data_IF_466972858922
#
_entry.id   IF_466972858922
#
_cell.length_a   1.000
_cell.length_b   1.000
_cell.length_c   1.000
_cell.angle_alpha   90.00
_cell.angle_beta   90.00
_cell.angle_gamma   90.00
#
_symmetry.space_group_name_H-M   'P 1'
#
loop_
_entity.id
_entity.type
_entity.pdbx_description
1 polymer ?
#
# COMPACT_ATOMS: atom_id res chain seq x y z
N UNK A 1 -34.08 -63.71 -4.45
CA UNK A 1 -35.02 -62.76 -4.09
C UNK A 1 -34.00 -62.06 -3.72
N UNK A 2 -33.66 -60.36 -3.78
CA UNK A 2 -34.05 -59.76 -4.99
C UNK A 2 -32.91 -58.68 -5.61
N UNK A 3 -33.29 -58.60 -6.67
CA UNK A 3 -32.66 -57.49 -7.68
C UNK A 3 -33.80 -56.50 -7.26
N UNK A 4 -33.06 -54.64 -7.76
CA UNK A 4 -33.90 -54.07 -8.55
C UNK A 4 -32.75 -52.90 -9.08
N UNK A 5 -32.55 -52.44 -9.66
CA UNK A 5 -31.76 -51.36 -10.36
C UNK A 5 -32.56 -50.26 -10.09
N UNK A 6 -31.74 -48.64 -10.17
CA UNK A 6 -32.31 -47.89 -11.30
C UNK A 6 -31.41 -46.75 -12.10
N UNK A 7 -31.32 -46.77 -13.46
CA UNK A 7 -30.69 -45.30 -13.76
C UNK A 7 -31.55 -44.36 -14.12
N UNK A 8 -30.96 -43.32 -14.12
CA UNK A 8 -31.30 -42.18 -14.40
C UNK A 8 -30.30 -40.97 -15.03
N UNK A 9 -30.00 -40.93 -16.40
CA UNK A 9 -29.36 -39.81 -16.59
C UNK A 9 -30.59 -38.95 -17.49
N UNK A 10 -30.49 -37.91 -17.70
CA UNK A 10 -31.52 -37.11 -18.34
C UNK A 10 -30.48 -35.43 -18.81
N UNK A 11 -31.02 -35.39 -19.78
CA UNK A 11 -29.63 -34.64 -20.86
C UNK A 11 -30.37 -32.80 -20.89
N UNK A 12 -30.02 -32.04 -21.10
CA UNK A 12 -30.36 -30.55 -21.50
C UNK A 12 -28.82 -30.07 -21.58
N UNK A 13 -28.83 -29.27 -23.07
CA UNK A 13 -29.49 -29.04 -24.34
C UNK A 13 -28.50 -28.02 -24.84
N UNK A 14 -27.82 -28.59 -26.14
CA UNK A 14 -27.59 -27.83 -27.01
C UNK A 14 -27.68 -26.73 -27.71
N UNK A 15 -27.90 -25.55 -27.87
CA UNK A 15 -28.69 -24.88 -28.51
C UNK A 15 -27.79 -24.43 -29.58
N UNK A 16 -27.48 -25.14 -30.68
CA UNK A 16 -26.66 -24.54 -32.12
C UNK A 16 -27.19 -23.12 -32.65
N UNK A 17 -26.99 -22.11 -32.45
CA UNK A 17 -27.76 -20.83 -33.24
C UNK A 17 -26.88 -20.66 -34.60
N UNK A 18 -26.96 -21.15 -36.09
CA UNK A 18 -26.55 -21.13 -36.70
C UNK A 18 -26.93 -19.71 -37.49
N UNK A 19 -25.99 -19.03 -38.16
CA UNK A 19 -26.36 -18.17 -39.30
C UNK A 19 -24.98 -17.83 -39.79
N UNK A 20 -25.48 -17.96 -41.43
CA UNK A 20 -24.45 -17.94 -41.97
C UNK A 20 -24.33 -16.92 -43.22
N UNK A 21 -23.61 -16.30 -43.66
CA UNK A 21 -23.21 -15.20 -44.45
C UNK A 21 -24.35 -14.36 -44.80
N UNK A 22 -23.63 -13.00 -45.30
CA UNK A 22 -23.37 -12.23 -46.14
C UNK A 22 -22.06 -11.43 -46.35
N UNK A 23 -20.84 -12.10 -46.84
CA UNK A 23 -19.65 -10.98 -47.12
C UNK A 23 -19.94 -9.54 -48.04
N UNK A 24 -19.51 -8.54 -47.91
CA UNK A 24 -19.41 -7.69 -48.63
C UNK A 24 -18.23 -6.73 -48.41
N UNK A 25 -17.04 -6.77 -49.60
CA UNK A 25 -15.96 -6.19 -49.47
C UNK A 25 -16.18 -4.64 -50.11
N UNK A 26 -15.43 -3.77 -49.67
CA UNK A 26 -14.97 -2.53 -50.24
C UNK A 26 -14.02 -1.92 -49.67
N UNK A 27 -12.75 -1.58 -50.41
CA UNK A 27 -11.96 -0.81 -49.86
C UNK A 27 -12.03 0.89 -49.65
N UNK A 28 -11.65 1.40 -48.53
CA UNK A 28 -10.72 2.66 -48.76
C UNK A 28 -9.63 3.00 -47.84
N UNK A 29 -9.14 3.14 -48.45
CA UNK A 29 -7.43 4.04 -47.90
C UNK A 29 -8.16 5.72 -47.68
N UNK A 30 -7.72 6.41 -46.32
CA UNK A 30 -6.86 7.28 -46.39
C UNK A 30 -6.86 7.84 -44.87
N UNK A 31 -5.58 8.16 -44.71
CA UNK A 31 -4.96 9.28 -43.27
C UNK A 31 -5.35 10.28 -42.73
N UNK A 32 -4.83 11.23 -42.09
CA UNK A 32 -5.82 11.77 -41.02
C UNK A 32 -5.77 13.05 -41.93
N UNK A 33 -6.93 14.08 -40.86
CA UNK A 33 -6.55 15.93 -40.91
C UNK A 33 -6.69 16.35 -39.57
N UNK A 34 -5.30 16.53 -39.25
CA UNK A 34 -5.48 17.66 -37.89
C UNK A 34 -6.45 18.95 -38.40
N UNK A 35 -7.20 19.00 -37.21
CA UNK A 35 -7.95 20.61 -36.82
C UNK A 35 -7.91 21.05 -35.62
N UNK A 36 -7.61 22.25 -35.51
CA UNK A 36 -7.51 22.77 -34.34
C UNK A 36 -8.75 23.68 -34.28
N UNK A 37 -9.53 24.16 -33.43
CA UNK A 37 -10.59 25.19 -33.47
C UNK A 37 -11.23 25.14 -32.10
N UNK A 38 -10.89 26.70 -31.87
CA UNK A 38 -10.72 26.72 -30.27
C UNK A 38 -11.80 28.01 -30.08
N UNK A 39 -13.09 27.41 -29.05
CA UNK A 39 -14.02 28.15 -28.94
C UNK A 39 -14.67 28.39 -27.41
N UNK A 40 -14.47 29.00 -26.55
CA UNK A 40 -15.43 29.87 -25.20
C UNK A 40 -16.83 29.16 -25.19
N UNK A 41 -17.28 28.79 -24.45
CA UNK A 41 -18.65 29.13 -23.88
C UNK A 41 -18.19 29.02 -22.19
N UNK A 42 -19.36 29.89 -21.54
CA UNK A 42 -18.96 30.28 -20.44
C UNK A 42 -20.00 30.11 -19.51
N UNK A 43 -19.56 29.73 -17.94
CA UNK A 43 -20.95 30.49 -17.25
C UNK A 43 -21.66 29.60 -16.77
N UNK A 44 -21.95 29.11 -15.75
CA UNK A 44 -23.29 29.17 -14.08
C UNK A 44 -22.58 29.22 -13.05
N UNK A 45 -22.28 30.56 -12.40
CA UNK A 45 -22.02 30.07 -10.97
C UNK A 45 -23.21 30.60 -9.73
N UNK A 46 -22.92 29.83 -8.81
CA UNK A 46 -23.34 29.91 -7.43
C UNK A 46 -22.22 29.95 -6.31
N UNK A 47 -21.79 30.65 -6.23
CA UNK A 47 -21.34 31.41 -4.80
C UNK A 47 -22.25 30.92 -3.56
N UNK A 48 -21.20 30.42 -2.71
CA UNK A 48 -20.27 31.46 -1.49
C UNK A 48 -20.76 31.54 -0.43
N UNK A 49 -20.70 31.19 0.87
CA UNK A 49 -20.13 32.18 1.64
C UNK A 49 -19.55 30.90 3.32
N UNK A 50 -18.34 31.39 3.73
CA UNK A 50 -17.51 31.97 4.27
C UNK A 50 -16.63 31.37 5.25
N UNK A 51 -14.94 31.54 5.04
CA UNK A 51 -14.29 31.36 6.14
C UNK A 51 -12.96 31.52 5.82
N UNK A 52 -12.72 32.41 4.83
CA UNK A 52 -11.16 32.83 4.08
C UNK A 52 -9.80 33.18 4.95
N UNK A 53 -10.01 33.90 6.10
CA UNK A 53 -9.64 34.29 7.04
C UNK A 53 -7.99 33.42 8.11
N UNK A 54 -7.96 32.23 7.84
CA UNK A 54 -6.82 31.26 8.01
C UNK A 54 -6.32 30.56 7.18
N UNK A 55 -6.02 30.70 5.80
CA UNK A 55 -5.51 30.26 4.77
C UNK A 55 -3.99 30.62 4.33
N UNK A 56 -3.82 31.89 4.87
CA UNK A 56 -2.68 32.79 3.81
C UNK A 56 -1.38 32.37 4.21
N UNK A 57 -0.85 31.47 5.33
CA UNK A 57 0.63 31.26 5.26
C UNK A 57 1.05 29.62 4.94
N UNK A 58 0.41 29.15 4.33
CA UNK A 58 1.11 27.34 3.70
C UNK A 58 0.10 27.26 2.73
N UNK A 59 -0.13 28.23 1.63
CA UNK A 59 -0.59 27.72 0.50
C UNK A 59 0.06 27.81 -1.01
N UNK A 60 1.28 26.92 -0.69
CA UNK A 60 1.84 26.73 -2.02
C UNK A 60 2.17 25.05 -2.07
N UNK A 61 1.22 24.54 -3.26
CA UNK A 61 1.44 23.19 -2.96
C UNK A 61 1.01 22.05 -2.64
N UNK A 62 -0.54 22.53 -2.54
CA UNK A 62 -1.52 21.25 -2.33
C UNK A 62 -2.44 21.08 -4.13
N UNK A 63 -2.69 21.98 -4.84
CA UNK A 63 -3.11 21.97 -6.12
C UNK A 63 -2.47 20.80 -6.94
N UNK A 64 -1.44 20.28 -6.78
CA UNK A 64 -0.67 19.69 -7.63
C UNK A 64 -0.47 18.16 -6.77
N UNK A 65 -1.41 17.72 -5.58
CA UNK A 65 -1.61 16.60 -4.95
C UNK A 65 -2.44 16.03 -5.35
N UNK A 66 -2.34 14.36 -5.65
CA UNK A 66 -3.62 13.06 -6.17
C UNK A 66 -4.28 13.11 -5.49
N UNK A 67 -5.67 13.15 -5.59
CA UNK A 67 -6.63 13.24 -4.86
C UNK A 67 -6.71 11.72 -3.90
N UNK A 68 -6.24 10.69 -4.51
CA UNK A 68 -6.40 9.19 -3.82
C UNK A 68 -5.30 9.57 -2.61
N UNK A 69 -4.28 9.99 -3.19
CA UNK A 69 -3.21 9.91 -2.25
C UNK A 69 -3.43 10.86 -0.23
N UNK A 70 -4.17 12.08 -1.16
CA UNK A 70 -4.71 12.65 -0.46
C UNK A 70 -5.61 12.36 0.81
N UNK A 71 -6.71 11.66 0.35
CA UNK A 71 -7.86 10.82 0.58
C UNK A 71 -7.10 10.15 1.76
N UNK A 72 -5.89 9.02 1.05
CA UNK A 72 -5.26 8.46 2.14
C UNK A 72 -4.55 8.80 3.15
N UNK A 73 -4.09 10.20 2.79
CA UNK A 73 -3.32 10.60 4.33
C UNK A 73 -4.15 11.06 4.89
N UNK A 74 -5.27 11.34 4.55
CA UNK A 74 -6.57 12.10 5.45
C UNK A 74 -7.18 10.74 6.87
N UNK A 75 -7.13 9.84 5.75
CA UNK A 75 -7.74 8.43 6.31
C UNK A 75 -6.44 8.03 7.90
N UNK A 76 -5.46 8.36 7.60
CA UNK A 76 -3.82 8.29 8.54
C UNK A 76 -4.26 9.30 9.70
N UNK A 77 -4.64 10.60 8.84
CA UNK A 77 -4.23 11.36 9.82
C UNK A 77 -5.48 10.87 11.12
N UNK A 78 -7.01 10.60 10.59
CA UNK A 78 -8.15 10.45 11.06
C UNK A 78 -7.55 9.19 12.17
N UNK A 79 -7.30 8.18 11.79
CA UNK A 79 -7.32 6.54 12.73
C UNK A 79 -5.84 7.10 13.50
N UNK A 80 -4.71 8.15 13.30
CA UNK A 80 -3.33 8.01 14.20
C UNK A 80 -4.22 9.12 15.54
N UNK A 81 -5.52 9.95 15.50
CA UNK A 81 -6.11 10.62 16.65
C UNK A 81 -7.43 9.54 16.99
N UNK A 82 -7.91 8.86 15.97
CA UNK A 82 -8.93 8.01 16.82
C UNK A 82 -8.57 6.82 17.43
N UNK A 83 -7.46 6.67 17.47
CA UNK A 83 -6.75 5.06 17.53
C UNK A 83 -5.63 5.79 18.88
N UNK A 84 -5.68 6.70 19.24
CA UNK A 84 -4.94 7.12 20.58
C UNK A 84 -3.47 6.93 19.96
N UNK A 85 -3.04 6.88 18.67
CA UNK A 85 -1.50 6.49 18.48
C UNK A 85 -0.68 7.51 18.80
N UNK A 86 -1.02 8.64 19.08
CA UNK A 86 -0.49 10.07 19.17
C UNK A 86 -0.13 10.54 20.97
N UNK A 87 -0.79 9.47 22.19
CA UNK A 87 -0.89 9.82 23.01
C UNK A 87 0.46 9.59 23.82
N UNK A 88 1.30 9.90 24.69
CA UNK A 88 2.38 9.48 25.60
C UNK A 88 2.09 9.16 26.68
N UNK A 89 0.61 8.61 27.11
CA UNK A 89 0.28 8.50 28.72
C UNK A 89 0.18 6.79 29.12
N UNK A 90 1.40 6.46 29.27
CA UNK A 90 1.95 5.75 30.22
C UNK A 90 0.94 3.86 29.86
N UNK A 91 1.90 3.05 30.73
CA UNK A 91 2.06 1.69 30.41
C UNK A 91 2.44 0.97 29.42
N UNK A 92 1.39 1.65 27.88
CA UNK A 92 2.18 1.36 26.60
C UNK A 92 3.05 2.17 26.27
N UNK A 93 3.49 3.25 26.79
CA UNK A 93 4.45 3.88 26.49
C UNK A 93 5.77 2.57 26.75
N UNK A 94 5.98 2.19 28.22
CA UNK A 94 6.47 1.47 28.38
C UNK A 94 7.14 0.11 27.50
N UNK A 95 5.93 -0.58 26.82
CA UNK A 95 6.40 -1.77 25.84
C UNK A 95 7.14 -0.98 24.37
N UNK A 96 6.54 0.21 23.98
CA UNK A 96 6.97 0.93 22.96
C UNK A 96 8.39 1.38 23.35
N UNK A 97 9.10 1.58 23.94
CA UNK A 97 9.93 2.29 24.21
C UNK A 97 11.17 1.23 24.48
N UNK A 98 10.53 0.22 24.96
CA UNK A 98 11.40 -1.01 24.77
C UNK A 98 12.34 -1.65 23.29
N UNK A 99 11.54 -0.83 22.72
CA UNK A 99 11.50 -1.18 21.13
C UNK A 99 12.48 -0.38 20.29
N UNK A 100 13.78 -0.47 20.04
CA UNK A 100 14.39 0.14 19.49
C UNK A 100 14.66 -0.18 17.83
N UNK A 101 14.01 -1.05 17.24
CA UNK A 101 14.08 -1.41 16.09
C UNK A 101 12.58 -2.84 15.12
N UNK A 102 12.83 -2.48 14.34
CA UNK A 102 12.13 -3.72 13.49
C UNK A 102 12.66 -4.85 13.54
N UNK A 103 13.77 -4.91 13.13
CA UNK A 103 15.22 -6.23 13.48
C UNK A 103 14.87 -6.86 14.47
N UNK A 104 14.54 -5.75 15.62
CA UNK A 104 14.50 -7.13 16.98
C UNK A 104 13.55 -7.03 17.80
N UNK A 105 12.66 -6.38 16.81
CA UNK A 105 10.88 -6.51 17.56
C UNK A 105 10.61 -8.06 17.52
N UNK A 106 10.07 -8.95 18.55
CA UNK A 106 9.33 -10.09 18.37
C UNK A 106 7.71 -9.77 18.14
N UNK A 107 6.87 -11.09 17.81
CA UNK A 107 5.70 -11.40 17.69
C UNK A 107 4.93 -11.82 18.98
N UNK A 108 5.83 -11.12 19.85
CA UNK A 108 5.15 -11.90 21.24
C UNK A 108 3.16 -11.01 21.60
N UNK A 109 3.16 -12.04 22.24
CA UNK A 109 1.39 -11.81 22.63
C UNK A 109 1.44 -10.29 22.97
N UNK A 110 2.38 -9.75 23.99
CA UNK A 110 2.64 -8.40 24.49
C UNK A 110 2.99 -7.37 23.44
N UNK A 111 3.78 -7.80 22.20
CA UNK A 111 3.80 -6.74 21.11
C UNK A 111 2.54 -6.44 20.36
N UNK A 112 2.15 -7.39 20.13
CA UNK A 112 0.91 -7.53 19.56
C UNK A 112 0.01 -6.75 20.23
N UNK A 113 -0.37 -6.23 21.78
CA UNK A 113 -1.25 -5.39 21.91
C UNK A 113 -0.83 -3.97 21.72
N UNK A 114 -0.02 -3.40 21.22
CA UNK A 114 0.65 -2.38 20.95
C UNK A 114 -0.03 -1.72 19.27
N UNK A 115 -0.42 -0.85 19.53
CA UNK A 115 -1.24 -0.02 18.21
C UNK A 115 0.16 0.39 17.25
N UNK A 116 -0.11 -0.21 15.95
CA UNK A 116 0.78 -0.75 14.89
C UNK A 116 1.06 0.91 14.29
N UNK A 117 0.27 1.76 14.35
CA UNK A 117 0.72 3.13 13.74
C UNK A 117 1.50 3.94 14.78
N UNK A 118 1.39 3.68 16.48
CA UNK A 118 1.94 4.32 17.03
C UNK A 118 3.64 3.63 17.07
N UNK A 119 3.46 1.96 16.99
CA UNK A 119 4.77 1.33 16.88
C UNK A 119 5.45 2.22 15.62
N UNK A 120 5.03 2.29 14.36
CA UNK A 120 5.26 3.37 13.09
C UNK A 120 6.03 4.54 13.59
N UNK A 121 5.17 5.75 14.01
CA UNK A 121 5.66 7.26 15.05
C UNK A 121 6.99 7.32 16.04
N UNK A 122 6.84 5.54 17.07
CA UNK A 122 8.13 5.61 17.70
C UNK A 122 9.12 4.93 16.59
N UNK A 123 9.76 4.19 16.44
CA UNK A 123 10.68 3.93 15.14
C UNK A 123 10.46 4.64 14.04
N UNK A 124 10.31 6.18 13.57
CA UNK A 124 10.92 6.81 12.47
C UNK A 124 12.12 7.28 13.05
N UNK A 125 13.07 7.37 12.05
CA UNK A 125 14.63 8.33 12.02
C UNK A 125 14.82 9.78 11.91
N UNK A 126 14.59 9.94 13.30
CA UNK A 126 13.96 11.22 13.36
C UNK A 126 15.39 11.85 13.53
N UNK A 127 16.06 12.75 13.05
CA UNK A 127 16.77 13.76 13.49
C UNK A 127 16.68 15.09 13.89
N UNK A 128 17.60 15.80 14.66
CA UNK A 128 17.51 17.08 14.56
C UNK A 128 18.18 18.12 13.50
N UNK A 129 17.56 18.54 12.92
CA UNK A 129 18.48 19.27 12.16
C UNK A 129 19.88 20.22 11.74
N UNK A 130 19.75 21.13 13.65
CA UNK A 130 21.09 21.40 13.81
C UNK A 130 22.14 20.84 14.22
N UNK A 131 21.51 20.15 15.37
CA UNK A 131 22.51 19.25 16.21
C UNK A 131 22.81 18.13 15.68
N UNK A 132 21.86 17.53 14.63
CA UNK A 132 22.23 15.92 13.96
C UNK A 132 22.00 15.04 14.75
N UNK A 133 21.51 15.39 16.35
CA UNK A 133 21.04 14.59 17.08
C UNK A 133 19.67 13.68 17.32
N UNK A 134 19.75 12.11 17.42
CA UNK A 134 18.38 11.63 16.99
C UNK A 134 17.42 11.92 18.21
N UNK A 135 15.92 12.16 17.80
CA UNK A 135 14.74 12.45 18.08
C UNK A 135 14.11 11.43 18.18
N UNK A 136 13.43 10.97 19.33
CA UNK A 136 12.08 10.26 19.25
C UNK A 136 11.09 10.82 18.94
N UNK A 137 9.96 10.26 18.44
CA UNK A 137 8.78 11.06 17.78
C UNK A 137 7.98 11.78 19.40
N UNK A 138 8.02 10.68 20.50
CA UNK A 138 7.19 10.61 21.81
C UNK A 138 7.83 12.14 22.68
N UNK A 139 9.04 12.21 22.80
CA UNK A 139 9.71 13.66 23.34
C UNK A 139 9.49 14.53 23.19
N UNK A 140 8.92 14.66 21.42
CA UNK A 140 8.25 15.51 21.08
C UNK A 140 7.41 16.77 22.26
N UNK A 141 7.39 18.10 22.19
CA UNK A 141 5.56 18.30 22.52
C UNK A 141 4.70 17.87 22.27
N UNK A 142 3.81 18.54 23.04
CA UNK A 142 2.08 17.73 21.98
C UNK A 142 2.41 18.42 20.92
N UNK A 143 2.05 19.84 20.81
CA UNK A 143 1.90 20.41 19.36
C UNK A 143 2.54 20.51 18.28
N UNK A 144 4.33 20.12 19.02
CA UNK A 144 5.10 19.74 17.80
C UNK A 144 5.13 18.55 17.39
N UNK A 145 4.31 17.31 17.82
CA UNK A 145 3.67 16.12 17.46
C UNK A 145 2.97 16.21 16.66
N UNK A 146 1.88 17.05 16.59
CA UNK A 146 0.60 17.13 15.78
C UNK A 146 1.05 18.23 14.29
N UNK A 147 2.04 19.20 14.86
CA UNK A 147 2.92 19.59 13.69
C UNK A 147 3.41 18.70 12.72
N UNK A 148 4.48 18.00 13.42
CA UNK A 148 5.10 16.71 12.51
C UNK A 148 4.30 15.86 11.85
N UNK A 149 3.25 15.20 12.24
CA UNK A 149 2.45 14.63 12.10
C UNK A 149 1.75 14.99 10.29
N UNK A 150 1.59 16.10 10.72
CA UNK A 150 0.57 16.76 9.25
C UNK A 150 1.88 17.30 8.22
N UNK A 151 2.98 17.47 8.62
CA UNK A 151 4.10 17.36 7.75
C UNK A 151 4.71 16.12 7.19
N UNK A 152 4.70 15.00 8.13
CA UNK A 152 4.90 13.94 7.25
C UNK A 152 4.35 13.45 6.54
N UNK A 153 2.29 13.63 6.62
CA UNK A 153 1.37 12.66 6.01
C UNK A 153 1.45 13.67 4.81
N UNK A 154 1.79 15.34 4.78
CA UNK A 154 2.26 16.06 3.18
C UNK A 154 3.18 15.59 2.47
N UNK A 155 4.21 14.87 3.03
CA UNK A 155 5.43 14.32 2.56
C UNK A 155 5.02 13.46 1.90
N UNK A 156 4.12 12.46 2.69
CA UNK A 156 3.80 11.29 2.05
C UNK A 156 2.76 10.95 0.91
N UNK A 157 1.53 11.83 1.02
CA UNK A 157 0.70 12.15 0.09
C UNK A 157 1.71 12.53 -1.32
N UNK A 158 2.49 13.88 -1.33
CA UNK A 158 3.26 14.14 -2.17
C UNK A 158 4.23 12.68 -3.01
N UNK A 159 4.82 12.08 -2.37
CA UNK A 159 5.59 10.69 -2.79
C UNK A 159 4.85 9.94 -3.33
N UNK A 160 3.39 9.34 -2.71
CA UNK A 160 2.39 8.77 -3.16
C UNK A 160 2.02 9.30 -4.73
N UNK A 161 1.74 10.69 -5.01
CA UNK A 161 1.49 11.53 -6.25
C UNK A 161 2.17 10.83 -7.23
N UNK A 162 3.10 11.19 -6.66
CA UNK A 162 4.63 11.29 -7.72
C UNK A 162 4.84 10.15 -7.95
N UNK A 163 4.80 8.58 -7.61
CA UNK A 163 4.65 6.85 -7.76
C UNK A 163 3.48 6.84 -8.19
N UNK A 164 2.29 7.14 -8.60
CA UNK A 164 0.76 7.25 -9.38
C UNK A 164 0.90 7.59 -10.41
N UNK A 165 1.87 9.00 -10.87
CA UNK A 165 1.70 9.70 -12.00
C UNK A 165 2.95 8.46 -13.03
N UNK A 166 4.03 8.15 -12.23
CA UNK A 166 4.78 7.29 -12.92
C UNK A 166 3.93 5.64 -12.78
N UNK A 167 2.58 5.41 -12.30
CA UNK A 167 2.67 4.05 -12.44
C UNK A 167 1.00 4.21 -12.18
N UNK A 168 0.57 4.51 -13.18
CA UNK A 168 -1.32 5.29 -12.63
C UNK A 168 -2.07 3.35 -12.03
N UNK A 169 -1.59 2.27 -12.18
CA UNK A 169 -2.19 1.13 -12.26
C UNK A 169 -1.81 1.06 -11.14
N UNK A 170 -1.17 1.34 -9.81
CA UNK A 170 -1.14 1.32 -8.75
C UNK A 170 -1.99 1.81 -8.04
N UNK A 171 -2.62 3.14 -9.15
CA UNK A 171 -3.93 3.29 -8.07
C UNK A 171 -5.06 2.63 -7.56
N UNK A 172 -5.21 1.59 -8.22
CA UNK A 172 -6.94 0.78 -7.99
C UNK A 172 -6.53 -0.04 -6.53
N UNK A 173 -5.58 -0.18 -5.99
CA UNK A 173 -5.59 -1.05 -4.61
C UNK A 173 -5.33 0.04 -3.83
N UNK A 174 -4.90 1.43 -3.06
CA UNK A 174 -5.12 2.38 -2.75
C UNK A 174 -6.65 3.05 -3.27
N UNK A 175 -7.06 3.02 -4.70
CA UNK A 175 -9.24 3.35 -3.99
C UNK A 175 -9.73 2.05 -3.02
N UNK A 176 -9.52 1.10 -3.13
CA UNK A 176 -9.84 -0.13 -2.67
C UNK A 176 -9.37 0.22 -0.72
N UNK A 177 -8.06 0.71 -0.93
CA UNK A 177 -7.88 0.95 0.80
C UNK A 177 -8.52 2.01 1.60
N UNK A 178 -8.56 2.83 0.81
CA UNK A 178 -9.46 4.11 0.78
C UNK A 178 -10.65 3.63 1.38
N UNK A 179 -11.50 3.30 0.32
CA UNK A 179 -13.17 3.18 0.36
C UNK A 179 -13.56 2.05 1.82
N UNK A 180 -12.42 1.32 2.06
CA UNK A 180 -12.99 0.58 3.15
C UNK A 180 -12.69 1.29 4.11
N UNK A 181 -11.70 1.83 4.27
CA UNK A 181 -11.33 2.93 5.45
C UNK A 181 -12.00 4.40 5.63
N UNK A 182 -12.18 4.17 4.74
CA UNK A 182 -13.39 5.98 4.96
C UNK A 182 -14.69 5.47 5.37
N UNK A 183 -15.16 3.98 4.87
CA UNK A 183 -16.32 3.26 5.00
C UNK A 183 -16.54 2.92 6.46
N UNK A 184 -15.21 2.04 7.50
CA UNK A 184 -15.09 2.34 8.77
C UNK A 184 -15.68 3.80 9.56
N UNK A 185 -14.50 4.47 9.50
CA UNK A 185 -14.32 6.00 9.61
C UNK A 185 -15.89 6.02 10.00
N UNK A 186 -16.70 5.97 9.04
CA UNK A 186 -18.13 7.24 9.08
C UNK A 186 -18.96 5.64 9.63
N UNK A 187 -18.91 4.74 9.41
CA UNK A 187 -19.41 3.66 10.33
C UNK A 187 -19.15 3.66 11.65
N UNK A 188 -18.17 3.99 12.44
CA UNK A 188 -17.97 4.61 13.86
C UNK A 188 -17.88 5.93 14.59
N UNK A 189 -18.33 6.61 13.57
CA UNK A 189 -19.22 8.32 13.10
C UNK A 189 -17.77 9.21 13.72
N UNK A 190 -16.43 9.04 13.13
CA UNK A 190 -14.95 9.20 13.64
C UNK A 190 -15.12 10.47 12.78
N UNK A 191 -14.87 11.38 13.16
CA UNK A 191 -14.30 12.51 11.99
C UNK A 191 -13.26 12.80 11.63
N UNK A 192 -13.50 12.84 10.09
CA UNK A 192 -12.19 12.80 9.20
C UNK A 192 -11.36 14.41 9.63
N UNK A 193 -10.07 13.99 9.78
CA UNK A 193 -9.48 15.08 10.11
C UNK A 193 -8.27 15.23 9.24
N UNK A 194 -8.49 16.47 8.17
CA UNK A 194 -7.71 16.96 6.92
C UNK A 194 -6.81 17.12 7.19
N UNK A 195 -5.23 16.71 6.17
CA UNK A 195 -4.17 17.19 6.06
C UNK A 195 -4.05 18.39 6.17
N UNK A 196 -3.58 19.28 6.56
CA UNK A 196 -3.45 21.11 6.26
C UNK A 196 -3.87 21.56 7.50
N UNK A 197 -4.96 20.85 8.23
CA UNK A 197 -5.50 21.35 9.20
C UNK A 197 -4.86 21.22 10.50
N UNK A 198 -4.54 22.08 10.84
CA UNK A 198 -3.54 21.85 12.29
C UNK A 198 -4.89 21.84 13.41
N UNK A 199 -5.64 20.65 14.01
CA UNK A 199 -6.77 20.26 14.77
C UNK A 199 -6.25 21.23 16.00
N UNK A 200 -7.61 22.10 16.56
CA UNK A 200 -7.24 22.21 18.11
C UNK A 200 -8.36 21.27 18.65
N UNK A 201 -7.61 19.98 18.00
CA UNK A 201 -8.06 18.80 18.86
C UNK A 201 -7.67 17.80 20.28
N UNK A 202 -7.92 18.89 21.22
CA UNK A 202 -7.46 18.04 22.48
C UNK A 202 -8.01 16.62 22.82
N UNK A 203 -7.47 15.77 23.27
CA UNK A 203 -7.57 14.25 23.75
C UNK A 203 -7.74 14.49 24.76
N UNK A 204 -9.30 14.58 25.16
CA UNK A 204 -9.48 14.06 26.96
C UNK A 204 -10.14 13.07 26.71
N UNK A 205 -9.64 11.92 27.85
CA UNK A 205 -9.88 10.81 28.87
C UNK A 205 -10.48 11.02 29.77
N UNK A 206 -11.91 10.59 30.00
CA UNK A 206 -12.62 11.17 31.21
C UNK A 206 -11.94 10.02 32.37
N UNK A 207 -11.27 11.23 32.89
CA UNK A 207 -11.19 11.00 34.46
C UNK A 207 -10.73 12.04 35.02
N UNK A 208 -11.71 12.98 35.79
CA UNK A 208 -11.73 14.19 36.65
C UNK A 208 -12.74 13.75 37.79
N UNK A 209 -13.06 13.11 38.39
CA UNK A 209 -13.73 13.59 39.95
C UNK A 209 -13.70 14.94 40.08
N UNK A 210 -14.69 15.54 40.28
CA UNK A 210 -14.87 17.36 41.00
C UNK A 210 -13.77 17.93 41.39
N UNK A 211 -13.59 19.25 41.18
CA UNK A 211 -13.33 20.37 41.32
C UNK A 211 -12.99 21.85 41.03
N UNK A 212 -13.60 22.53 40.82
CA UNK A 212 -13.54 24.13 40.77
C UNK A 212 -14.11 25.08 39.71
N UNK A 213 -14.34 26.25 39.72
CA UNK A 213 -15.57 26.44 39.16
C UNK A 213 -15.23 27.32 37.64
N UNK A 214 -16.21 27.78 37.36
CA UNK A 214 -15.93 28.67 36.21
C UNK A 214 -15.44 29.75 35.81
N UNK A 215 -14.63 30.34 35.11
CA UNK A 215 -14.41 31.75 34.82
C UNK A 215 -14.45 32.17 33.54
N UNK A 216 -15.26 32.28 32.80
CA UNK A 216 -15.04 33.25 31.19
C UNK A 216 -13.38 32.57 30.39
N UNK A 217 -14.02 31.72 29.70
CA UNK A 217 -12.86 31.60 28.05
C UNK A 217 -13.98 31.60 27.01
N UNK A 218 -13.86 32.35 25.89
CA UNK A 218 -14.74 32.40 24.84
C UNK A 218 -14.43 30.80 24.24
N UNK A 219 -16.09 30.50 23.69
CA UNK A 219 -15.94 29.22 23.41
C UNK A 219 -15.27 29.17 21.92
N UNK A 220 -14.11 28.48 22.15
CA UNK A 220 -13.84 27.92 20.99
C UNK A 220 -14.25 26.22 20.56
N UNK A 221 -14.97 26.00 19.58
CA UNK A 221 -15.26 24.82 19.13
C UNK A 221 -14.21 23.39 19.10
N UNK A 222 -13.84 22.62 20.46
CA UNK A 222 -13.08 21.81 20.37
C UNK A 222 -13.88 20.45 19.83
N UNK A 223 -13.35 20.00 18.95
CA UNK A 223 -14.09 18.53 18.05
C UNK A 223 -13.40 17.54 18.80
N UNK A 224 -14.48 17.04 19.69
CA UNK A 224 -13.88 15.72 20.32
C UNK A 224 -13.63 14.12 19.58
N UNK A 225 -12.04 13.50 19.84
CA UNK A 225 -12.57 12.95 19.01
C UNK A 225 -12.68 11.66 20.04
N UNK A 226 -14.01 10.20 19.36
CA UNK A 226 -13.87 9.22 19.79
C UNK A 226 -12.65 8.07 19.72
N UNK A 227 -11.93 7.43 21.15
CA UNK A 227 -10.51 6.85 21.17
C UNK A 227 -12.06 5.49 20.84
N UNK A 228 -10.98 4.30 19.39
CA UNK A 228 -11.45 3.52 19.21
C UNK A 228 -10.17 2.32 19.61
N UNK A 229 -11.19 0.82 20.05
CA UNK A 229 -10.22 0.31 19.78
C UNK A 229 -9.32 -0.53 18.58
N UNK A 230 -8.13 -0.34 18.71
CA UNK A 230 -7.32 -0.26 17.28
C UNK A 230 -7.47 -1.65 16.72
N UNK A 231 -7.28 -2.83 18.13
CA UNK A 231 -7.24 -4.18 17.36
C UNK A 231 -8.75 -4.74 16.75
N UNK A 232 -9.58 -4.91 17.26
CA UNK A 232 -11.15 -4.41 16.53
C UNK A 232 -11.26 -3.82 15.47
N UNK A 233 -10.59 -2.78 15.06
CA UNK A 233 -10.68 -1.46 14.14
C UNK A 233 -9.80 -2.18 13.35
N UNK A 234 -8.52 -2.21 13.14
CA UNK A 234 -7.67 -3.27 12.21
C UNK A 234 -8.19 -5.03 12.15
N UNK A 235 -8.91 -5.51 12.75
CA UNK A 235 -9.72 -6.53 12.14
C UNK A 235 -10.59 -6.39 11.10
N UNK A 236 -11.26 -5.56 11.62
CA UNK A 236 -12.74 -4.90 10.87
C UNK A 236 -12.15 -4.48 9.68
N UNK A 237 -11.37 -3.74 9.46
CA UNK A 237 -10.34 -3.09 7.82
C UNK A 237 -9.94 -4.24 7.36
N UNK A 238 -9.22 -5.22 8.01
CA UNK A 238 -8.99 -6.75 6.99
C UNK A 238 -10.18 -7.40 6.23
N UNK A 239 -11.38 -7.17 6.79
CA UNK A 239 -12.68 -7.82 6.72
C UNK A 239 -13.43 -7.06 5.24
N UNK A 240 -13.20 -5.72 5.64
CA UNK A 240 -13.66 -4.94 4.63
C UNK A 240 -13.05 -4.58 3.52
N UNK A 241 -11.38 -4.13 3.46
CA UNK A 241 -11.00 -4.47 2.48
C UNK A 241 -11.50 -5.75 1.59
N UNK A 242 -11.24 -7.05 2.07
CA UNK A 242 -11.05 -7.84 1.32
C UNK A 242 -12.84 -8.24 0.24
N UNK A 243 -14.02 -7.59 1.58
CA UNK A 243 -15.41 -7.23 1.07
C UNK A 243 -15.05 -6.81 0.01
N UNK A 244 -14.55 -5.76 0.15
CA UNK A 244 -14.16 -4.77 -1.42
C UNK A 244 -13.39 -5.14 -2.40
N UNK A 245 -12.74 -5.96 -2.34
CA UNK A 245 -11.51 -6.96 -3.00
C UNK A 245 -12.90 -7.58 -3.92
N UNK A 246 -13.57 -8.35 -3.02
CA UNK A 246 -14.51 -9.50 -3.45
C UNK A 246 -16.05 -8.99 -4.67
N UNK A 247 -16.48 -7.71 -3.83
CA UNK A 247 -17.47 -6.74 -4.73
C UNK A 247 -16.86 -6.48 -6.01
N UNK A 248 -15.78 -5.95 -6.22
CA UNK A 248 -14.83 -5.68 -7.18
C UNK A 248 -15.26 -6.71 -8.56
N UNK A 249 -14.92 -7.94 -7.84
CA UNK A 249 -15.36 -9.29 -8.72
C UNK A 249 -16.36 -9.49 -9.34
N UNK A 250 -17.57 -9.09 -8.59
CA UNK A 250 -19.12 -9.54 -9.06
C UNK A 250 -19.26 -8.18 -10.03
N UNK A 251 -19.09 -7.09 -10.04
CA UNK A 251 -18.74 -6.21 -10.84
C UNK A 251 -18.39 -6.66 -12.47
N UNK A 252 -16.91 -6.84 -12.33
CA UNK A 252 -16.12 -6.97 -13.19
C UNK A 252 -16.31 -8.42 -13.86
N UNK A 253 -17.18 -9.17 -13.74
CA UNK A 253 -17.35 -10.84 -13.60
C UNK A 253 -18.65 -10.84 -14.47
N UNK A 254 -19.37 -9.59 -14.43
CA UNK A 254 -20.76 -9.14 -14.86
C UNK A 254 -20.23 -8.34 -16.93
N UNK A 255 -19.41 -7.66 -16.50
CA UNK A 255 -18.44 -7.07 -17.98
C UNK A 255 -17.82 -7.81 -18.72
N UNK A 256 -17.54 -9.11 -17.82
CA UNK A 256 -16.09 -9.83 -18.64
C UNK A 256 -17.46 -11.22 -19.69
N UNK A 257 -18.54 -10.98 -18.79
CA UNK A 257 -19.75 -12.07 -20.05
C UNK A 257 -20.08 -10.93 -21.22
N UNK A 258 -19.78 -9.65 -21.57
CA UNK A 258 -20.60 -9.07 -22.55
C UNK A 258 -18.96 -8.83 -23.56
N UNK A 259 -18.11 -9.04 -23.09
CA UNK A 259 -16.45 -8.78 -24.18
C UNK A 259 -15.84 -10.12 -24.25
N UNK A 260 -15.95 -11.03 -25.03
CA UNK A 260 -15.36 -12.16 -24.87
C UNK A 260 -13.87 -12.35 -25.64
N UNK A 261 -12.65 -11.28 -24.82
CA UNK A 261 -11.63 -10.99 -25.03
C UNK A 261 -10.52 -12.16 -24.56
N UNK A 262 -9.90 -12.93 -24.63
CA UNK A 262 -8.79 -13.25 -24.06
C UNK A 262 -7.07 -12.60 -23.58
N UNK A 263 -7.57 -12.14 -21.85
CA UNK A 263 -6.29 -11.16 -21.51
C UNK A 263 -5.26 -11.70 -21.77
N UNK A 264 -3.80 -11.94 -22.48
CA UNK A 264 -2.48 -12.10 -22.42
C UNK A 264 -1.93 -11.21 -21.84
N UNK A 265 -1.02 -11.08 -20.39
CA UNK A 265 -0.48 -10.25 -20.77
C UNK A 265 0.10 -9.95 -20.98
N UNK A 266 1.29 -9.01 -21.59
CA UNK A 266 1.77 -8.63 -22.46
C UNK A 266 3.23 -9.71 -21.86
N UNK A 267 3.90 -10.41 -23.42
CA UNK A 267 4.75 -11.16 -23.25
C UNK A 267 6.18 -10.66 -23.14
N UNK A 268 7.61 -10.13 -22.60
CA UNK A 268 8.84 -9.89 -23.29
C UNK A 268 9.72 -10.40 -23.26
N UNK A 269 10.86 -10.84 -23.93
CA UNK A 269 11.79 -11.99 -24.36
C UNK A 269 12.46 -12.25 -22.96
N UNK A 270 13.14 -12.78 -22.27
CA UNK A 270 14.05 -13.23 -21.51
C UNK A 270 14.96 -13.06 -21.40
N UNK A 271 15.55 -13.45 -22.71
CA UNK A 271 17.11 -13.52 -23.26
C UNK A 271 17.44 -12.22 -24.21
N UNK A 272 16.46 -11.31 -24.38
CA UNK A 272 16.54 -10.13 -25.23
C UNK A 272 16.42 -9.04 -24.10
N UNK A 273 15.63 -9.26 -23.21
CA UNK A 273 14.84 -7.75 -22.52
C UNK A 273 15.52 -7.87 -21.14
N UNK A 274 15.00 -8.89 -20.43
CA UNK A 274 14.76 -9.15 -19.05
C UNK A 274 16.45 -9.29 -18.63
N UNK A 275 17.31 -10.42 -19.41
CA UNK A 275 18.31 -10.90 -19.17
C UNK A 275 19.06 -9.44 -18.78
N UNK A 276 19.35 -8.74 -20.23
CA UNK A 276 20.41 -7.75 -20.25
C UNK A 276 20.07 -6.31 -19.52
N UNK A 277 18.19 -6.39 -19.28
CA UNK A 277 18.08 -5.42 -18.36
C UNK A 277 18.34 -5.69 -16.45
N UNK A 278 18.29 -6.54 -16.29
CA UNK A 278 18.98 -7.17 -15.08
C UNK A 278 20.43 -7.43 -14.60
N UNK A 279 21.30 -7.74 -16.12
CA UNK A 279 22.49 -7.57 -15.80
C UNK A 279 23.09 -6.10 -15.91
N UNK A 280 21.85 -5.32 -16.04
CA UNK A 280 22.77 -3.41 -16.04
C UNK A 280 22.18 -3.29 -14.57
N UNK A 281 20.95 -3.41 -14.27
CA UNK A 281 20.53 -2.55 -12.73
C UNK A 281 19.90 -3.72 -12.07
N UNK A 282 20.16 -4.72 -12.03
CA UNK A 282 19.71 -5.32 -10.53
C UNK A 282 21.18 -5.90 -10.02
N UNK A 283 20.64 -5.88 -8.79
CA UNK A 283 21.33 -6.46 -7.51
C UNK A 283 21.55 -7.36 -6.72
N UNK A 284 22.03 -8.87 -6.05
CA UNK A 284 21.70 -9.50 -5.11
C UNK A 284 21.01 -8.45 -4.16
N UNK A 285 19.42 -9.35 -3.46
CA UNK A 285 18.50 -8.29 -2.72
C UNK A 285 18.19 -7.22 -3.22
N UNK A 286 18.02 -6.69 -4.52
CA UNK A 286 16.96 -5.99 -4.61
C UNK A 286 15.93 -7.03 -4.89
N UNK A 287 14.43 -6.29 -5.05
CA UNK A 287 13.29 -6.94 -5.23
C UNK A 287 12.66 -6.68 -6.01
N UNK A 288 11.99 -7.31 -6.77
CA UNK A 288 11.42 -7.38 -8.11
C UNK A 288 9.41 -7.00 -8.17
N UNK A 289 8.87 -6.42 -8.70
CA UNK A 289 8.03 -6.22 -8.87
C UNK A 289 6.36 -6.50 -9.75
N UNK A 290 5.60 -6.28 -9.99
CA UNK A 290 4.63 -6.82 -11.14
C UNK A 290 3.51 -6.25 -10.15
N UNK A 291 3.13 -4.94 -10.68
CA UNK A 291 1.77 -4.67 -10.71
C UNK A 291 0.58 -5.00 -11.02
N UNK A 292 -0.68 -5.46 -10.77
CA UNK A 292 -1.69 -6.14 -11.11
C UNK A 292 -2.36 -4.67 -12.19
N UNK A 293 -3.02 -5.14 -13.60
CA UNK A 293 -3.29 -4.64 -14.51
C UNK A 293 -4.29 -5.83 -15.29
N UNK A 294 -5.59 -5.59 -15.63
CA UNK A 294 -6.32 -4.52 -15.22
C UNK A 294 -8.10 -5.50 -14.66
N UNK A 295 -8.55 -4.78 -14.05
CA UNK A 295 -10.21 -5.01 -14.03
C UNK A 295 -10.90 -6.07 -14.11
N UNK A 296 -10.18 -7.06 -13.34
CA UNK A 296 -10.33 -8.59 -12.90
C UNK A 296 -10.44 -8.72 -11.19
N UNK A 297 -11.52 -9.74 -10.52
CA UNK A 297 -11.21 -10.25 -9.34
C UNK A 297 -10.37 -10.79 -8.76
N UNK A 298 -9.97 -10.64 -7.86
CA UNK A 298 -8.61 -10.83 -7.07
C UNK A 298 -8.85 -12.17 -6.56
N UNK A 299 -8.54 -13.37 -7.19
CA UNK A 299 -8.33 -14.49 -6.46
C UNK A 299 -6.61 -14.62 -6.65
N UNK A 300 -5.93 -14.93 -5.20
CA UNK A 300 -4.96 -14.94 -5.02
C UNK A 300 -4.15 -15.89 -5.65
N UNK A 301 -4.45 -16.42 -6.57
CA UNK A 301 -4.40 -17.79 -7.59
C UNK A 301 -3.74 -17.29 -9.24
N UNK A 302 -2.92 -17.52 -10.27
CA UNK A 302 -3.13 -17.14 -11.28
C UNK A 302 -3.65 -18.27 -11.83
N UNK A 303 -5.70 -18.25 -11.92
CA UNK A 303 -6.26 -19.37 -12.15
C UNK A 303 -6.14 -18.65 -13.85
N UNK A 304 -5.96 -19.73 -14.80
CA UNK A 304 -5.33 -19.87 -15.88
C UNK A 304 -4.17 -20.24 -16.16
N UNK A 305 -4.00 -21.41 -17.19
CA UNK A 305 -2.78 -22.34 -17.52
C UNK A 305 -2.09 -21.39 -18.04
N UNK A 306 -2.15 -20.63 -18.95
CA UNK A 306 -1.41 -19.35 -19.55
C UNK A 306 -0.90 -18.31 -18.76
N UNK A 307 -1.20 -17.58 -17.94
CA UNK A 307 -1.57 -16.18 -17.62
C UNK A 307 -0.54 -16.22 -15.80
N UNK A 308 0.75 -14.95 -16.15
CA UNK A 308 1.25 -15.11 -14.52
C UNK A 308 0.89 -13.85 -13.97
N UNK A 309 1.20 -13.45 -12.94
CA UNK A 309 1.02 -12.26 -12.42
C UNK A 309 -0.46 -11.70 -12.19
N UNK A 310 -1.51 -11.69 -12.62
CA UNK A 310 -2.60 -11.08 -13.07
C UNK A 310 -3.00 -10.02 -11.68
N UNK A 311 -2.92 -10.90 -9.96
CA UNK A 311 -3.22 -10.24 -9.07
C UNK A 311 -1.57 -9.51 -8.68
N UNK A 312 -0.86 -8.93 -9.52
CA UNK A 312 0.67 -8.63 -9.38
C UNK A 312 1.51 -9.48 -8.59
N UNK A 313 2.71 -9.28 -8.54
CA UNK A 313 3.61 -10.67 -7.76
C UNK A 313 5.43 -9.78 -7.23
N UNK A 314 5.38 -10.50 -5.80
CA UNK A 314 6.92 -9.54 -5.72
C UNK A 314 8.08 -10.88 -5.60
N UNK A 315 9.61 -10.69 -6.13
CA UNK A 315 10.41 -11.82 -5.95
C UNK A 315 11.51 -11.03 -5.15
N UNK A 316 12.57 -11.53 -4.60
CA UNK A 316 13.82 -11.09 -4.04
C UNK A 316 15.19 -11.92 -4.86
N UNK A 317 15.93 -10.64 -5.81
CA UNK A 317 16.92 -11.00 -6.15
C UNK A 317 17.75 -11.82 -5.40
N UNK A 318 18.51 -13.34 -5.78
CA UNK A 318 19.45 -14.35 -4.82
C UNK A 318 20.76 -14.10 -5.21
N UNK A 319 21.08 -13.63 -6.60
CA UNK A 319 22.05 -14.07 -7.20
C UNK A 319 22.74 -12.85 -8.15
N UNK A 320 23.83 -12.59 -8.33
CA UNK A 320 24.38 -11.47 -9.65
C UNK A 320 23.90 -12.15 -11.07
N UNK A 321 23.32 -11.06 -11.66
CA UNK A 321 23.26 -11.69 -13.07
C UNK A 321 24.13 -11.31 -14.17
N UNK A 322 24.70 -12.35 -15.04
CA UNK A 322 25.93 -12.30 -15.59
C UNK A 322 25.12 -12.45 -17.01
N UNK A 323 25.84 -12.30 -18.26
CA UNK A 323 25.92 -12.88 -19.38
C UNK A 323 25.72 -14.41 -19.70
N UNK A 324 26.58 -15.21 -18.66
CA UNK A 324 26.61 -16.81 -18.67
C UNK A 324 25.07 -17.63 -17.92
N UNK A 325 24.36 -16.31 -17.26
CA UNK A 325 23.19 -16.49 -16.43
C UNK A 325 22.55 -17.45 -17.46
N UNK A 326 22.14 -19.01 -17.33
CA UNK A 326 20.84 -19.38 -18.00
C UNK A 326 19.61 -18.64 -17.46
N UNK A 327 18.42 -18.05 -18.45
CA UNK A 327 17.15 -18.11 -17.66
C UNK A 327 16.75 -19.60 -16.74
N UNK A 328 16.98 -20.47 -17.19
CA UNK A 328 16.43 -21.54 -16.04
C UNK A 328 17.48 -21.58 -15.03
N UNK A 329 18.09 -20.68 -13.96
CA UNK A 329 18.61 -20.54 -13.34
C UNK A 329 18.24 -19.69 -12.15
N UNK A 330 18.05 -20.39 -11.15
CA UNK A 330 17.18 -20.47 -9.87
C UNK A 330 17.92 -18.98 -8.92
N UNK A 331 17.34 -17.84 -9.61
CA UNK A 331 17.92 -16.62 -9.37
C UNK A 331 17.41 -15.86 -8.51
N UNK A 332 15.61 -16.29 -8.04
CA UNK A 332 15.16 -15.35 -7.51
C UNK A 332 14.38 -16.19 -6.13
N UNK A 333 14.19 -15.49 -4.99
CA UNK A 333 13.50 -16.15 -4.05
C UNK A 333 12.11 -15.57 -3.90
N UNK A 334 10.64 -15.95 -3.77
CA UNK A 334 9.54 -15.97 -4.25
C UNK A 334 8.88 -16.82 -3.33
N UNK A 335 7.64 -16.16 -2.37
CA UNK A 335 6.66 -16.94 -2.22
C UNK A 335 5.39 -16.54 -3.43
N UNK A 336 4.77 -18.73 -3.33
CA UNK A 336 3.92 -19.45 -4.36
C UNK A 336 2.65 -19.97 -3.29
N UNK A 337 1.61 -19.51 -4.11
CA UNK A 337 0.69 -20.59 -3.39
C UNK A 337 0.26 -21.98 -3.67
N UNK A 338 0.92 -22.37 -4.31
CA UNK A 338 1.00 -24.24 -4.22
C UNK A 338 2.28 -24.74 -3.63
N UNK A 339 2.86 -23.83 -3.22
CA UNK A 339 4.62 -24.67 -2.90
C UNK A 339 5.51 -23.43 -1.56
N UNK A 340 4.58 -22.59 -1.57
CA UNK A 340 5.30 -21.32 -0.66
C UNK A 340 6.27 -20.64 -0.92
N UNK A 341 7.57 -20.05 0.19
CA UNK A 341 9.04 -19.45 -0.84
C UNK A 341 9.46 -20.49 -1.00
N UNK A 342 10.33 -20.58 -2.28
CA UNK A 342 10.88 -20.99 -2.96
C UNK A 342 11.86 -20.76 -3.93
N UNK A 343 13.02 -21.14 -4.48
CA UNK A 343 14.31 -20.50 -5.57
C UNK A 343 12.97 -20.85 -7.11
N UNK A 344 13.16 -19.52 -7.86
CA UNK A 344 12.35 -19.27 -8.71
C UNK A 344 13.50 -19.26 -10.38
N UNK A 345 13.14 -19.21 -10.95
CA UNK A 345 14.37 -19.09 -12.26
C UNK A 345 13.74 -17.81 -13.26
N UNK A 346 14.56 -17.10 -13.64
CA UNK A 346 14.31 -16.38 -14.44
C UNK A 346 13.32 -15.74 -15.52
N UNK A 347 13.26 -17.24 -16.39
CA UNK A 347 12.19 -16.98 -16.91
C UNK A 347 10.66 -17.57 -16.72
N UNK A 348 10.63 -17.06 -15.27
CA UNK A 348 9.11 -16.70 -14.60
C UNK A 348 8.73 -15.33 -14.84
N UNK A 349 9.78 -14.14 -14.82
CA UNK A 349 9.14 -13.23 -15.44
C UNK A 349 9.38 -12.47 -16.40
N UNK A 350 8.67 -13.43 -17.33
CA UNK A 350 8.33 -13.23 -18.94
C UNK A 350 7.50 -12.15 -18.89
N UNK A 351 6.95 -11.15 -18.03
CA UNK A 351 6.27 -9.87 -18.38
C UNK A 351 6.38 -8.74 -17.82
N UNK A 352 6.41 -7.46 -18.59
CA UNK A 352 6.72 -5.95 -17.53
C UNK A 352 6.48 -6.27 -16.09
N UNK A 353 7.85 -5.79 -15.48
CA UNK A 353 8.09 -5.65 -13.59
C UNK A 353 8.88 -4.40 -13.88
N UNK A 354 9.21 -4.09 -12.43
CA UNK A 354 10.26 -3.10 -11.49
C UNK A 354 11.10 -3.80 -11.08
N UNK A 355 12.34 -3.39 -11.27
CA UNK A 355 13.50 -3.87 -10.34
C UNK A 355 13.24 -2.85 -9.31
N UNK A 356 12.95 -2.90 -7.86
CA UNK A 356 12.49 -2.46 -6.96
C UNK A 356 14.01 -2.45 -5.57
N UNK A 357 14.88 -1.24 -5.12
CA UNK A 357 15.35 -1.22 -3.70
C UNK A 357 14.31 -0.62 -2.54
N UNK A 358 15.22 -1.00 -1.56
CA UNK A 358 14.94 -0.62 -0.49
C UNK A 358 16.07 0.67 0.16
N UNK A 359 15.52 1.80 0.73
CA UNK A 359 16.15 2.94 0.96
C UNK A 359 16.18 3.08 2.57
N UNK A 360 16.88 3.79 3.23
CA UNK A 360 16.12 4.48 4.70
C UNK A 360 15.88 5.77 4.52
N UNK A 361 14.85 6.00 4.86
CA UNK A 361 14.07 7.33 5.17
C UNK A 361 14.79 8.34 6.52
N UNK A 362 15.05 9.50 6.38
CA UNK A 362 15.69 10.07 7.38
C UNK A 362 15.04 11.28 7.76
N UNK A 363 14.09 11.81 8.61
CA UNK A 363 13.19 12.80 9.09
C UNK A 363 14.16 13.74 9.76
N UNK A 364 14.49 15.27 8.73
CA UNK A 364 15.37 16.61 9.53
C UNK A 364 14.46 17.43 9.69
N UNK A 365 14.17 17.32 11.19
CA UNK A 365 13.48 18.22 11.73
C UNK A 365 14.15 19.61 12.48
N UNK A 366 12.97 20.78 11.88
CA UNK A 366 13.57 21.93 11.99
C UNK A 366 12.81 22.72 13.25
N UNK A 367 13.00 23.38 14.19
CA UNK A 367 12.27 23.78 15.29
C UNK A 367 12.21 25.04 15.10
N UNK A 368 10.96 25.43 14.73
CA UNK A 368 10.54 27.17 14.32
C UNK A 368 8.95 27.66 15.17
N UNK A 369 8.98 26.87 16.08
CA UNK A 369 7.34 27.06 16.86
C UNK A 369 6.54 25.97 15.91
N UNK A 370 5.72 26.91 15.44
CA UNK A 370 4.36 27.04 14.97
C UNK A 370 4.48 26.83 13.08
N UNK A 371 6.04 27.27 13.02
CA UNK A 371 6.29 27.02 11.62
C UNK A 371 7.69 26.08 11.70
N UNK A 372 7.62 24.95 12.29
CA UNK A 372 8.38 23.92 12.11
C UNK A 372 8.24 23.37 11.18
N UNK A 373 9.30 22.03 10.56
CA UNK A 373 9.20 21.61 9.49
C UNK A 373 9.89 20.69 9.35
N UNK A 374 9.77 19.44 8.70
CA UNK A 374 10.46 18.20 8.29
C UNK A 374 11.53 18.44 6.68
N UNK A 375 12.03 18.11 6.65
CA UNK A 375 12.72 17.14 4.86
C UNK A 375 13.18 15.61 5.00
N UNK A 376 13.25 15.42 4.16
CA UNK A 376 13.43 14.12 4.56
C UNK A 376 14.77 13.69 3.70
N UNK A 377 15.72 12.54 3.88
CA UNK A 377 16.45 12.54 3.31
C UNK A 377 16.75 10.61 2.92
N UNK A 378 17.13 10.79 1.58
CA UNK A 378 16.47 9.56 1.60
C UNK A 378 18.09 8.31 0.98
N UNK A 379 18.20 7.44 1.53
CA UNK A 379 19.81 6.68 1.03
C UNK A 379 19.31 5.54 1.19
N UNK A 380 20.23 4.74 -0.14
CA UNK A 380 19.75 3.34 -0.47
C UNK A 380 20.72 3.01 0.84
N UNK A 381 20.29 1.60 1.13
CA UNK A 381 21.13 0.68 1.90
C UNK A 381 22.24 0.35 1.54
N UNK A 382 22.95 0.36 2.58
CA UNK A 382 24.31 0.12 2.22
C UNK A 382 24.87 -1.56 1.65
N UNK A 383 24.11 -2.41 2.67
CA UNK A 383 24.15 -4.11 2.06
C UNK A 383 23.02 -3.93 1.29
N UNK A 384 22.51 -4.18 0.43
CA UNK A 384 21.44 -5.22 -0.37
C UNK A 384 20.66 -6.24 -0.24
N UNK A 385 22.12 -7.20 -0.40
CA UNK A 385 22.48 -8.70 -0.35
C UNK A 385 21.56 -9.11 1.32
N UNK A 386 21.54 -8.38 2.20
CA UNK A 386 20.90 -8.85 3.17
C UNK A 386 19.30 -9.33 2.93
N UNK A 387 18.50 -8.46 2.20
CA UNK A 387 17.29 -8.72 1.94
C UNK A 387 17.58 -10.66 1.32
N UNK A 388 18.14 -10.74 0.36
CA UNK A 388 18.04 -12.37 -0.24
C UNK A 388 19.21 -13.28 0.87
N UNK A 389 19.76 -12.56 1.79
CA UNK A 389 20.44 -13.12 2.85
C UNK A 389 19.16 -13.82 3.94
N UNK A 390 18.36 -13.09 4.26
CA UNK A 390 17.26 -13.31 5.01
C UNK A 390 15.83 -14.30 4.25
N UNK A 391 15.75 -13.73 2.93
CA UNK A 391 14.96 -14.74 2.40
C UNK A 391 15.48 -15.81 1.86
N UNK A 392 16.81 -16.58 1.80
CA UNK A 392 17.31 -17.88 1.84
C UNK A 392 16.66 -18.86 3.03
N UNK A 393 16.63 -17.87 4.33
CA UNK A 393 16.41 -18.49 5.82
C UNK A 393 14.85 -19.26 5.92
N UNK A 394 14.04 -18.73 4.80
CA UNK A 394 12.65 -19.13 4.92
C UNK A 394 12.26 -19.57 3.43
N UNK A 395 13.28 -20.11 2.63
CA UNK A 395 13.25 -21.22 1.71
C UNK A 395 12.16 -22.73 2.28
N UNK A 396 11.42 -22.85 1.63
CA UNK A 396 10.74 -24.01 2.19
C UNK A 396 9.45 -23.83 3.20
N UNK A 397 8.84 -22.54 3.76
CA UNK A 397 8.15 -21.97 4.75
C UNK A 397 6.77 -21.36 3.47
N UNK A 398 5.64 -22.36 4.13
CA UNK A 398 4.47 -22.69 3.00
C UNK A 398 3.82 -21.01 2.57
N UNK A 399 3.08 -21.20 1.92
CA UNK A 399 2.40 -19.52 1.32
C UNK A 399 1.27 -19.60 2.71
N UNK A 400 0.58 -18.03 2.98
CA UNK A 400 -0.35 -18.13 4.36
C UNK A 400 -1.77 -18.85 3.16
N UNK A 401 -2.46 -19.31 3.85
CA UNK A 401 -4.01 -19.91 3.39
C UNK A 401 -4.59 -18.69 3.61
N UNK A 402 -5.87 -19.53 2.86
CA UNK A 402 -7.19 -18.34 2.33
C UNK A 402 -7.43 -17.51 3.03
N UNK A 403 -7.42 -18.07 4.16
CA UNK A 403 -8.55 -16.96 5.46
C UNK A 403 -7.43 -16.42 6.24
N UNK A 404 -6.07 -16.37 5.83
CA UNK A 404 -5.26 -15.55 6.23
C UNK A 404 -4.37 -14.53 5.29
N UNK A 405 -4.99 -13.99 4.00
CA UNK A 405 -4.94 -13.02 3.34
C UNK A 405 -5.13 -11.74 3.84
N UNK A 406 -6.35 -11.59 4.16
CA UNK A 406 -6.61 -10.29 4.63
C UNK A 406 -5.22 -10.26 6.48
N UNK A 407 -4.52 -10.65 7.01
CA UNK A 407 -4.04 -10.55 8.02
C UNK A 407 -2.82 -11.02 7.77
N UNK A 408 -2.21 -11.37 6.75
CA UNK A 408 -1.02 -11.67 6.24
C UNK A 408 0.82 -11.53 6.75
N UNK A 409 0.27 -10.59 7.18
CA UNK A 409 1.10 -9.69 8.56
C UNK A 409 1.51 -10.67 9.72
N UNK A 410 0.60 -11.34 10.35
CA UNK A 410 0.03 -11.89 11.10
C UNK A 410 0.61 -13.52 11.51
N UNK A 411 0.83 -13.80 9.52
CA UNK A 411 0.94 -15.11 9.43
C UNK A 411 2.66 -15.17 9.39
N UNK A 412 3.57 -14.28 9.03
CA UNK A 412 4.65 -14.34 9.50
C UNK A 412 5.78 -14.44 10.52
N UNK A 413 6.82 -15.37 10.67
CA UNK A 413 7.57 -15.68 9.75
C UNK A 413 6.98 -17.39 9.47
N UNK A 414 6.49 -17.91 9.68
CA UNK A 414 5.72 -18.94 9.54
C UNK A 414 5.03 -19.64 7.87
N UNK A 415 4.50 -18.72 7.33
CA UNK A 415 4.37 -18.43 6.30
C UNK A 415 4.39 -16.99 5.59
N UNK A 416 3.81 -16.88 3.95
CA UNK A 416 4.19 -15.66 3.75
C UNK A 416 3.25 -15.70 2.58
N UNK A 417 2.40 -14.15 1.98
CA UNK A 417 2.95 -14.21 0.36
C UNK A 417 3.88 -13.71 0.06
N UNK A 418 4.22 -13.15 -1.31
CA UNK A 418 4.92 -13.21 -2.24
C UNK A 418 5.69 -11.23 -1.25
N UNK A 419 4.73 -10.74 -1.20
CA UNK A 419 4.80 -8.97 -0.85
C UNK A 419 5.51 -9.08 0.57
N UNK A 420 4.35 -9.91 1.66
CA UNK A 420 4.66 -10.36 3.35
C UNK A 420 6.47 -10.73 3.11
N UNK A 421 6.80 -11.74 2.35
CA UNK A 421 8.28 -12.24 2.20
C UNK A 421 9.20 -11.07 2.37
N UNK A 422 8.88 -9.83 0.85
CA UNK A 422 9.91 -9.00 0.47
C UNK A 422 9.85 -7.86 2.63
N UNK A 423 8.60 -7.63 2.78
CA UNK A 423 8.09 -6.90 3.66
C UNK A 423 8.89 -7.63 5.05
N UNK A 424 8.46 -8.69 5.65
CA UNK A 424 9.32 -9.33 6.54
C UNK A 424 10.86 -8.99 6.23
N UNK A 425 11.54 -9.57 5.08
CA UNK A 425 13.04 -9.43 5.17
C UNK A 425 13.36 -8.21 5.25
N UNK A 426 13.22 -7.19 4.75
CA UNK A 426 13.30 -6.11 4.83
C UNK A 426 13.09 -5.11 6.58
N UNK A 427 12.35 -5.69 6.97
CA UNK A 427 12.50 -5.48 8.84
C UNK A 427 13.69 -6.17 9.47
N UNK A 428 13.40 -7.34 8.67
CA UNK A 428 14.91 -8.41 9.63
C UNK A 428 16.40 -8.08 9.08
N UNK A 429 16.15 -7.55 7.67
CA UNK A 429 17.79 -7.02 7.19
C UNK A 429 18.50 -5.84 7.90
N UNK A 430 17.30 -4.81 7.90
CA UNK A 430 17.51 -3.33 7.85
C UNK A 430 16.90 -2.72 8.67
N UNK A 431 15.68 -3.30 9.80
CA UNK A 431 15.00 -2.27 10.41
C UNK A 431 13.96 -1.66 10.06
N UNK A 432 13.80 -1.68 8.72
CA UNK A 432 12.87 -1.32 7.56
C UNK A 432 11.10 -1.44 7.80
N UNK A 433 10.26 -0.53 7.08
CA UNK A 433 8.86 -1.06 7.78
C UNK A 433 8.25 -0.76 6.26
N UNK A 434 8.19 -1.36 5.28
CA UNK A 434 7.62 -0.78 3.86
C UNK A 434 6.26 -2.08 3.54
N UNK A 435 5.56 -1.00 4.22
CA UNK A 435 3.85 -1.12 3.80
C UNK A 435 3.08 -0.08 4.43
N UNK A 436 1.86 -0.08 3.85
CA UNK A 436 0.99 1.43 4.60
C UNK A 436 0.78 1.12 5.88
N UNK A 437 0.54 2.83 6.25
CA UNK A 437 0.42 3.44 7.69
C UNK A 437 -0.49 2.24 8.66
N UNK A 438 -2.03 2.31 8.05
CA UNK A 438 -3.33 1.71 8.52
C UNK A 438 -3.20 -0.06 8.20
N UNK A 439 -2.93 -0.06 6.68
CA UNK A 439 -3.13 -1.09 5.69
C UNK A 439 -2.77 -2.36 6.63
N UNK A 440 -3.28 -3.56 7.17
CA UNK A 440 -3.48 -4.73 7.19
C UNK A 440 -2.47 -5.23 6.40
N UNK A 441 -2.19 -5.25 5.23
CA UNK A 441 -1.80 -6.26 4.00
C UNK A 441 -0.21 -5.21 3.61
N UNK A 442 0.55 -6.29 2.78
CA UNK A 442 1.32 -5.68 1.92
C UNK A 442 1.14 -5.93 0.72
N UNK A 443 0.75 -5.14 -0.23
CA UNK A 443 -0.03 -5.10 -1.55
C UNK A 443 1.37 -5.16 -2.28
N UNK A 444 1.53 -5.52 -3.60
CA UNK A 444 2.30 -4.95 -4.49
C UNK A 444 2.40 -3.44 -5.04
N UNK A 445 1.32 -2.63 -4.90
CA UNK A 445 1.37 -1.38 -5.01
C UNK A 445 1.56 -0.53 -4.08
N UNK A 446 1.50 -1.40 -2.48
CA UNK A 446 1.84 -0.80 -1.53
C UNK A 446 3.66 -0.63 -1.23
N UNK A 447 4.30 -1.47 -1.63
CA UNK A 447 5.64 -1.59 -2.13
C UNK A 447 6.02 -0.87 -2.82
N UNK A 448 5.22 -0.61 -3.87
CA UNK A 448 5.85 0.65 -5.17
C UNK A 448 5.75 1.58 -4.08
N UNK A 449 4.31 2.44 -3.33
CA UNK A 449 4.36 3.61 -3.76
C UNK A 449 5.31 4.22 -2.02
N UNK A 450 5.35 3.11 -0.97
CA UNK A 450 6.20 2.75 0.37
C UNK A 450 7.42 4.03 0.21
N UNK A 451 7.88 4.87 0.92
CA UNK A 451 8.39 6.10 0.99
C UNK A 451 10.03 5.34 1.13
N UNK A 452 10.19 4.08 1.67
CA UNK A 452 11.38 2.98 1.98
C UNK A 452 11.92 2.35 0.57
N UNK A 453 10.85 2.67 -0.18
CA UNK A 453 11.31 1.55 -1.51
C UNK A 453 11.58 2.90 -2.92
N UNK A 454 12.29 2.50 -4.04
CA UNK A 454 12.62 2.89 -4.79
C UNK A 454 12.96 1.99 -6.31
N UNK A 455 12.25 2.74 -7.45
CA UNK A 455 12.60 1.95 -8.51
C UNK A 455 13.92 2.09 -8.79
N UNK A 456 14.58 1.02 -9.22
CA UNK A 456 16.04 0.83 -9.90
C UNK A 456 15.67 1.32 -11.22
N UNK A 457 14.93 0.42 -12.07
CA UNK A 457 14.56 0.11 -13.33
C UNK A 457 13.19 -0.29 -13.72
N UNK A 458 12.83 0.17 -14.95
CA UNK A 458 11.32 -0.24 -15.49
C UNK A 458 11.75 -1.09 -16.93
N UNK A 459 11.13 -2.05 -16.60
CA UNK A 459 11.37 -3.47 -17.38
C UNK A 459 9.41 -3.64 -18.57
N UNK A 460 9.59 -3.18 -19.54
CA UNK A 460 8.44 -3.14 -20.53
C UNK A 460 8.60 -3.66 -21.56
#
# INVERSE_FOLDING_TARGET
MNKKNFSGGITFALVVSLSIVTSGCSSNIDEPTFNAEMQNSSASNSISTTNSQLRGVINHKIDSINPLALEYVDNAKTLLYATGALDNRSAKLSLLTNISSYERFDDSEETSKINPMALRLQLLDIVDDETGSAVNFYDLPQDQREIFVDKLLQEDARNISSKLDLVPEASQMLEIENRATTKLITENEIPIIHVGDISNVRLENVDRLSTQPASQSTKKNQTRTKTIDHKAFFSDLSKEIESEMNNQESRNSNLLRSVGGSFNYPKINVEEVVKPAWIRAARRGDFILAIPSHFHPWIFLNIGKNVRFKVGHAGIINSKITPHTSDSAKVTIESWSENGVKRSSMSYWDTPHYIMGVQKVTYKWRWRGFKSGIYKVKTPVSNPDALADWANKYVGRDYVRWYEFATAKWAAPSRFTCTTLVWWCAKKAYGINVSSWYSPLVTPSGLLTDDETYVRYNIH
#
